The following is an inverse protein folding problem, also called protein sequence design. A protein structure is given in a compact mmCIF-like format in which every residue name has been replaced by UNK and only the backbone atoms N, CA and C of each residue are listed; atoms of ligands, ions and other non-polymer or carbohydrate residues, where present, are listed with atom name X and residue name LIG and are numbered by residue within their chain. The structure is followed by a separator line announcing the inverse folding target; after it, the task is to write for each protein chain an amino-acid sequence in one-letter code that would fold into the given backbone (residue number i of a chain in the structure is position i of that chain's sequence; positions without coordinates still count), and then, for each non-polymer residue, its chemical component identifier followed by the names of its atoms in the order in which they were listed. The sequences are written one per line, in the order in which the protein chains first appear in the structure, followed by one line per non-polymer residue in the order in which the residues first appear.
data_IF_908360578507
#
_entry.id   IF_908360578507
#
_cell.length_a   1.000
_cell.length_b   1.000
_cell.length_c   1.000
_cell.angle_alpha   90.00
_cell.angle_beta   90.00
_cell.angle_gamma   90.00
#
_symmetry.space_group_name_H-M   'P 1'
#
loop_
_entity.id
_entity.type
_entity.pdbx_description
1 polymer ?
#
# COMPACT_ATOMS: atom_id res chain seq x y z
N UNK A 1 1.38 14.05 -8.16
CA UNK A 1 2.13 13.48 -6.90
C UNK A 1 1.85 11.49 -7.10
N UNK A 2 1.94 10.94 -6.44
CA UNK A 2 1.71 9.23 -6.38
C UNK A 2 2.24 9.35 -5.21
N UNK A 3 1.58 8.02 -4.38
CA UNK A 3 1.38 7.45 -3.51
C UNK A 3 0.50 6.59 -3.03
N UNK A 4 0.93 5.63 -1.98
CA UNK A 4 0.54 3.81 -1.54
C UNK A 4 -0.58 4.38 -1.17
N UNK A 5 -1.71 3.42 -0.37
CA UNK A 5 -2.64 3.22 0.48
C UNK A 5 -2.76 1.66 1.51
N UNK A 6 -2.84 1.49 2.51
CA UNK A 6 -2.88 0.67 3.02
C UNK A 6 -4.20 -0.67 2.57
N UNK A 7 -5.00 0.12 2.40
CA UNK A 7 -5.85 -1.04 1.42
C UNK A 7 -5.46 -1.50 0.05
N UNK A 8 -4.45 -0.96 0.11
CA UNK A 8 -3.83 -1.47 -1.30
C UNK A 8 -3.69 -0.39 -2.43
N UNK A 9 -4.42 0.82 -3.05
CA UNK A 9 -4.19 1.53 -4.24
C UNK A 9 -3.24 2.22 -4.20
N UNK A 10 -2.82 2.64 -5.46
CA UNK A 10 -1.83 3.43 -5.78
C UNK A 10 -2.87 4.46 -6.32
N UNK A 11 -2.27 5.71 -6.01
CA UNK A 11 -3.35 6.89 -6.60
C UNK A 11 -2.26 7.61 -7.46
N UNK A 12 -2.83 8.30 -7.93
CA UNK A 12 -2.28 9.43 -8.43
C UNK A 12 -2.77 10.97 -7.83
N UNK A 13 -2.27 11.74 -7.72
CA UNK A 13 -3.22 13.15 -7.42
C UNK A 13 -2.40 14.68 -7.75
N UNK A 14 -3.15 15.21 -8.17
CA UNK A 14 -2.38 16.98 -8.87
C UNK A 14 -1.82 17.72 -7.50
N UNK A 15 -0.70 18.05 -7.71
CA UNK A 15 0.45 18.61 -6.95
C UNK A 15 -0.15 19.75 -5.88
N UNK A 16 -1.01 20.51 -7.21
CA UNK A 16 -1.30 21.89 -6.10
C UNK A 16 -2.56 21.73 -5.75
N UNK A 17 -3.56 20.96 -6.16
CA UNK A 17 -4.96 20.97 -5.86
C UNK A 17 -5.06 19.76 -5.04
N UNK A 18 -4.43 18.83 -4.42
CA UNK A 18 -4.32 17.32 -4.22
C UNK A 18 -6.05 16.57 -4.96
N UNK A 19 -6.22 17.22 -5.95
CA UNK A 19 -7.09 15.92 -6.73
C UNK A 19 -6.85 15.26 -7.51
N UNK A 20 -7.60 13.67 -6.82
CA UNK A 20 -7.43 12.63 -7.39
C UNK A 20 -7.69 12.26 -8.99
N UNK A 21 -6.47 12.16 -9.46
CA UNK A 21 -6.78 12.12 -10.93
C UNK A 21 -6.74 10.51 -11.75
N UNK A 22 -6.39 9.61 -10.96
CA UNK A 22 -5.84 8.46 -10.92
C UNK A 22 -5.76 7.66 -9.39
N UNK A 23 -6.32 6.22 -9.98
CA UNK A 23 -6.16 5.12 -8.87
C UNK A 23 -5.96 4.12 -9.67
N UNK A 24 -5.42 2.77 -8.85
CA UNK A 24 -5.61 1.43 -9.06
C UNK A 24 -5.29 0.59 -8.29
N UNK A 25 -6.14 -0.73 -8.26
CA UNK A 25 -6.17 -1.50 -6.97
C UNK A 25 -4.90 -2.51 -6.82
N UNK A 26 -3.74 -2.42 -6.41
CA UNK A 26 -3.02 -3.65 -6.07
C UNK A 26 -3.32 -4.89 -5.44
N UNK A 27 -2.70 -6.09 -5.82
CA UNK A 27 -3.39 -7.35 -4.71
C UNK A 27 -3.15 -6.89 -3.09
N UNK A 28 -2.28 -6.32 -2.33
CA UNK A 28 -1.86 -6.10 -1.15
C UNK A 28 -2.00 -4.46 -1.23
N UNK A 29 -1.88 -4.44 0.31
CA UNK A 29 -1.54 -3.03 0.79
C UNK A 29 -0.39 -2.64 0.58
N UNK A 30 0.00 -1.39 0.15
CA UNK A 30 1.25 -0.36 -0.28
C UNK A 30 1.78 0.30 1.63
N UNK A 31 2.74 -0.48 1.61
CA UNK A 31 3.83 0.19 2.54
C UNK A 31 4.93 0.88 2.77
N UNK A 32 5.57 0.47 1.18
CA UNK A 32 7.00 1.03 0.45
C UNK A 32 6.73 2.47 -0.41
N UNK A 33 7.51 2.75 -0.90
CA UNK A 33 7.52 4.27 -1.88
C UNK A 33 7.21 3.57 -3.55
N UNK A 34 6.97 4.80 -3.85
CA UNK A 34 6.63 4.72 -5.18
C UNK A 34 7.81 5.11 -5.84
N UNK A 35 8.28 3.80 -7.27
CA UNK A 35 9.36 4.57 -7.37
C UNK A 35 9.62 4.94 -9.16
N UNK A 36 9.90 5.57 -9.72
CA UNK A 36 9.74 5.98 -10.99
C UNK A 36 11.32 5.72 -12.20
N UNK A 37 11.24 5.03 -13.26
CA UNK A 37 12.49 5.01 -13.92
C UNK A 37 12.14 5.04 -15.30
N UNK A 38 13.25 4.89 -16.25
CA UNK A 38 13.17 5.02 -17.33
C UNK A 38 13.81 3.91 -18.44
N UNK A 39 13.19 3.26 -19.17
CA UNK A 39 14.07 2.27 -19.97
C UNK A 39 13.52 2.03 -21.19
N UNK A 40 13.89 1.99 -21.91
CA UNK A 40 14.19 1.91 -23.81
C UNK A 40 13.20 3.49 -24.43
N UNK A 41 13.48 4.73 -23.76
CA UNK A 41 12.50 5.68 -23.95
C UNK A 41 11.20 5.96 -23.27
N UNK A 42 11.21 4.75 -22.77
CA UNK A 42 9.42 4.50 -22.30
C UNK A 42 10.10 4.76 -20.77
N UNK A 43 9.04 5.83 -19.86
CA UNK A 43 9.13 5.86 -18.79
C UNK A 43 7.73 5.36 -17.48
N UNK A 44 8.34 4.73 -16.23
CA UNK A 44 7.50 3.85 -15.72
C UNK A 44 7.24 3.92 -14.94
N UNK A 45 6.33 4.01 -13.95
CA UNK A 45 5.71 3.89 -12.70
C UNK A 45 5.81 2.65 -11.82
N UNK A 46 6.46 2.40 -10.60
CA UNK A 46 6.10 1.01 -9.65
C UNK A 46 6.23 0.95 -8.45
N UNK A 47 5.61 0.06 -7.73
CA UNK A 47 5.11 0.00 -6.33
C UNK A 47 5.08 -1.43 -5.78
N UNK A 48 5.78 -1.75 -4.99
CA UNK A 48 5.19 -2.91 -4.36
C UNK A 48 4.17 -2.95 -3.40
N UNK A 49 3.43 -4.26 -3.53
CA UNK A 49 2.37 -3.94 -2.17
C UNK A 49 2.68 -5.50 -1.67
N UNK A 50 1.96 -5.19 -0.33
CA UNK A 50 2.72 -6.04 1.12
C UNK A 50 2.47 -5.87 1.60
N UNK A 51 0.98 -6.00 2.77
CA UNK A 51 0.91 -5.29 3.55
C UNK A 51 1.18 -6.05 5.10
N UNK A 52 2.05 -4.93 6.09
CA UNK A 52 2.61 -5.17 6.45
C UNK A 52 3.71 -4.24 7.32
N UNK A 53 4.64 -4.29 8.15
CA UNK A 53 5.36 -2.54 8.69
C UNK A 53 4.28 -3.41 10.44
N UNK A 54 4.57 -2.30 11.28
CA UNK A 54 3.38 -1.66 12.52
C UNK A 54 1.94 -1.54 12.13
N UNK A 55 1.97 -0.92 11.19
CA UNK A 55 0.31 -0.83 10.83
C UNK A 55 -0.32 -2.45 10.15
N UNK A 56 0.16 -3.01 9.63
CA UNK A 56 -0.38 -4.52 9.21
C UNK A 56 0.31 -5.83 10.15
N UNK A 57 0.89 -4.95 11.22
CA UNK A 57 1.22 -6.24 12.49
C UNK A 57 0.44 -7.19 12.60
N UNK A 58 -0.85 -6.88 12.63
CA UNK A 58 -2.14 -7.68 13.18
C UNK A 58 -2.38 -8.92 12.42
N UNK A 59 -1.85 -8.88 11.67
CA UNK A 59 -2.16 -9.63 9.48
C UNK A 59 -1.08 -10.30 9.51
N UNK A 60 0.05 -9.63 10.04
CA UNK A 60 1.26 -10.73 9.56
C UNK A 60 1.94 -11.29 10.98
N UNK A 61 1.53 -11.33 11.89
CA UNK A 61 1.64 -12.21 12.97
C UNK A 61 0.43 -12.79 13.44
N UNK A 62 0.29 -14.16 13.08
CA UNK A 62 -1.01 -14.81 13.79
C UNK A 62 -1.15 -15.03 14.68
N UNK A 63 -0.67 -14.72 15.77
CA UNK A 63 -0.60 -14.74 17.38
C UNK A 63 -0.97 -13.37 17.88
N UNK A 64 -1.13 -12.55 17.25
CA UNK A 64 -1.60 -11.11 17.50
C UNK A 64 -2.83 -11.00 17.92
N UNK A 65 -3.51 -10.98 18.38
CA UNK A 65 -5.26 -10.95 18.34
C UNK A 65 -5.89 -10.03 19.14
N UNK A 66 -5.15 -9.48 20.50
CA UNK A 66 -5.83 -8.60 21.01
C UNK A 66 -5.59 -7.28 21.07
N UNK A 67 -6.36 -6.50 21.09
CA UNK A 67 -6.61 -4.88 20.56
C UNK A 67 -5.44 -4.56 21.35
N UNK A 68 -4.95 -4.38 22.32
CA UNK A 68 -3.55 -3.96 22.81
C UNK A 68 -1.83 -4.54 22.55
N UNK A 69 -2.31 -5.86 21.20
CA UNK A 69 -0.70 -6.30 21.08
C UNK A 69 -0.24 -5.16 20.02
N UNK A 70 0.79 -5.78 19.44
CA UNK A 70 1.50 -4.88 18.68
C UNK A 70 1.68 -3.63 19.23
N UNK A 71 1.89 -2.92 20.25
CA UNK A 71 1.82 -1.90 21.44
C UNK A 71 0.51 -1.32 20.80
N UNK A 72 -0.23 -1.65 20.38
CA UNK A 72 -1.68 -1.21 20.28
C UNK A 72 -2.29 -0.61 18.83
N UNK A 73 -0.75 -1.76 17.68
CA UNK A 73 -1.35 -1.21 16.11
C UNK A 73 -2.67 -2.69 16.13
N UNK A 74 -2.36 -3.45 16.79
CA UNK A 74 -3.81 -4.91 16.34
C UNK A 74 -4.66 -4.05 16.12
N UNK A 75 -5.00 -3.22 17.72
CA UNK A 75 -6.64 -2.80 17.73
C UNK A 75 -6.68 -1.66 17.04
N UNK A 76 -6.11 -0.58 17.00
CA UNK A 76 -6.13 0.56 15.74
C UNK A 76 -6.22 -0.14 14.81
N UNK A 77 -5.97 -0.84 14.00
CA UNK A 77 -6.27 -1.56 12.35
C UNK A 77 -6.83 -2.78 12.60
N UNK A 78 -7.18 -3.53 13.40
CA UNK A 78 -8.35 -4.74 13.17
C UNK A 78 -9.08 -4.27 12.07
N UNK A 79 -9.80 -3.58 11.28
CA UNK A 79 -10.57 -3.36 10.34
C UNK A 79 -10.01 -3.32 9.10
N UNK A 80 -8.38 -2.96 8.82
CA UNK A 80 -7.90 -3.41 7.72
C UNK A 80 -7.59 -4.95 6.80
N UNK A 81 -8.06 -5.96 7.57
CA UNK A 81 -8.22 -7.39 6.73
C UNK A 81 -9.46 -7.19 6.22
N UNK A 82 -10.39 -6.35 6.32
CA UNK A 82 -11.55 -6.32 5.27
C UNK A 82 -11.54 -5.96 3.98
N UNK A 83 -10.46 -5.33 3.97
CA UNK A 83 -9.72 -4.16 2.72
C UNK A 83 -8.29 -4.87 2.01
N UNK A 84 -7.86 -5.36 2.48
CA UNK A 84 -6.79 -6.04 2.23
C UNK A 84 -6.14 -7.48 2.97
N UNK A 85 -4.98 -8.18 2.03
CA UNK A 85 -3.96 -9.12 2.59
C UNK A 85 -3.17 -9.38 2.31
N UNK A 86 -2.40 -10.24 3.28
CA UNK A 86 -0.74 -10.07 3.07
C UNK A 86 -0.37 -10.71 1.38
N UNK A 87 1.01 -10.24 1.26
CA UNK A 87 0.87 -9.66 -0.25
C UNK A 87 2.63 -9.79 -0.80
N UNK A 88 2.73 -10.17 -2.01
CA UNK A 88 4.87 -9.79 -2.05
C UNK A 88 4.67 -9.79 -4.28
N UNK A 89 4.07 -8.69 -4.09
CA UNK A 89 3.66 -8.11 -5.63
C UNK A 89 4.42 -6.79 -6.56
N UNK A 90 5.31 -6.66 -7.12
CA UNK A 90 5.33 -5.41 -7.85
C UNK A 90 5.03 -5.10 -8.90
N UNK A 91 3.96 -4.26 -8.75
CA UNK A 91 3.49 -3.82 -10.17
C UNK A 91 3.59 -2.60 -10.68
N UNK A 92 3.86 -2.45 -11.87
CA UNK A 92 4.46 -1.84 -13.07
C UNK A 92 3.71 -0.96 -13.92
N UNK A 93 3.35 -0.02 -13.94
CA UNK A 93 2.49 1.09 -15.53
C UNK A 93 3.26 1.62 -15.96
N UNK A 94 2.91 2.01 -16.96
CA UNK A 94 2.97 3.05 -18.45
C UNK A 94 1.86 3.24 -19.04
N UNK A 95 2.02 4.33 -19.74
CA UNK A 95 0.99 4.56 -20.67
C UNK A 95 1.39 3.87 -21.80
#
# INVERSE_FOLDING_TARGET
MFYGTLEGFIKAVDAHTGRELWRFKNPSGVIGNVNTYKHDGKQYISVLSGIGGWAGIGMAIPSLEDDTDGLGAVGAYRALSNWTNLGGVLSVFSL
#
